data_IF_323855033416
#
_entry.id   IF_323855033416
#
_cell.length_a   1.000
_cell.length_b   1.000
_cell.length_c   1.000
_cell.angle_alpha   90.00
_cell.angle_beta   90.00
_cell.angle_gamma   90.00
#
_symmetry.space_group_name_H-M   'P 1'
#
loop_
_entity.id
_entity.type
_entity.pdbx_description
1 polymer ?
#
# COMPACT_ATOMS: atom_id res chain seq x y z
N UNK A 1 -15.62 10.54 28.70
CA UNK A 1 -14.93 9.88 27.77
C UNK A 1 -14.16 10.20 28.00
N UNK A 2 -12.87 9.55 27.29
CA UNK A 2 -11.49 9.64 27.76
C UNK A 2 -10.76 10.05 26.44
N UNK A 3 -9.87 10.51 26.09
CA UNK A 3 -8.94 10.73 24.60
C UNK A 3 -8.07 9.74 24.67
N UNK A 4 -8.53 8.74 23.78
CA UNK A 4 -8.03 7.31 23.61
C UNK A 4 -6.96 7.83 22.46
N UNK A 5 -5.79 7.65 22.56
CA UNK A 5 -4.44 7.43 21.31
C UNK A 5 -4.38 6.47 20.56
N UNK A 6 -4.04 6.52 19.22
CA UNK A 6 -4.64 5.65 17.82
C UNK A 6 -3.23 4.61 18.20
N UNK A 7 -4.16 3.11 18.72
CA UNK A 7 -2.92 2.79 18.96
C UNK A 7 -1.70 1.94 17.96
N UNK A 8 -2.11 2.76 16.37
CA UNK A 8 -1.47 2.05 15.63
C UNK A 8 -0.19 3.07 15.93
N UNK A 9 -0.55 4.41 15.75
CA UNK A 9 0.28 5.91 15.26
C UNK A 9 1.44 6.04 16.86
N UNK A 10 0.39 5.57 17.93
CA UNK A 10 1.48 5.04 19.07
C UNK A 10 2.77 4.50 19.37
N UNK A 11 2.66 3.80 18.50
CA UNK A 11 3.98 2.25 18.42
C UNK A 11 4.69 2.80 16.79
N UNK A 12 3.97 3.53 15.97
CA UNK A 12 4.79 3.51 14.88
C UNK A 12 6.53 3.83 15.49
N UNK A 13 7.34 3.51 15.00
CA UNK A 13 9.13 3.78 15.08
C UNK A 13 9.51 3.84 16.64
N UNK A 14 8.94 2.23 17.69
CA UNK A 14 8.96 1.24 18.46
C UNK A 14 8.89 0.08 18.20
N UNK A 15 7.91 -0.45 18.12
CA UNK A 15 7.45 -1.79 17.50
C UNK A 15 7.00 -1.75 16.28
N UNK A 16 6.14 -0.68 15.65
CA UNK A 16 5.91 -1.26 14.21
C UNK A 16 6.24 -0.26 13.12
N UNK A 17 6.67 -0.80 11.81
CA UNK A 17 7.17 -0.24 10.74
C UNK A 17 6.36 0.93 10.27
N UNK A 18 6.62 2.03 9.53
CA UNK A 18 5.39 2.51 8.57
C UNK A 18 5.23 1.73 7.50
N UNK A 19 3.86 2.22 7.14
CA UNK A 19 3.18 1.18 5.62
C UNK A 19 3.73 1.90 4.44
N UNK A 20 4.54 2.80 4.44
CA UNK A 20 4.81 3.53 3.21
C UNK A 20 6.80 4.17 3.66
N UNK A 21 7.40 3.77 2.88
CA UNK A 21 9.59 3.68 2.99
C UNK A 21 9.67 4.47 1.87
N UNK A 22 9.94 5.48 1.71
CA UNK A 22 10.50 6.55 0.89
C UNK A 22 10.85 7.87 1.99
N UNK A 23 12.01 8.78 0.79
CA UNK A 23 12.16 9.62 1.13
C UNK A 23 12.04 10.30 -0.47
N UNK A 24 11.14 12.17 0.09
CA UNK A 24 11.35 13.11 -1.26
C UNK A 24 10.89 14.47 -0.34
N UNK A 25 12.04 15.26 -0.97
CA UNK A 25 12.05 16.75 -0.12
C UNK A 25 11.13 17.50 -0.99
N UNK A 26 11.46 18.11 -2.43
CA UNK A 26 10.31 18.52 -3.44
C UNK A 26 9.27 18.78 -3.71
N UNK A 27 8.96 17.16 -4.00
CA UNK A 27 7.88 16.46 -4.33
C UNK A 27 7.10 15.26 -3.69
N UNK A 28 7.29 15.66 -2.38
CA UNK A 28 6.75 15.08 -1.37
C UNK A 28 4.66 15.16 -1.37
N UNK A 29 4.15 16.15 -1.39
CA UNK A 29 3.37 16.61 -1.70
C UNK A 29 2.41 15.42 -2.46
N UNK A 30 3.09 15.77 -4.04
CA UNK A 30 2.71 14.52 -5.27
C UNK A 30 2.89 13.15 -5.03
N UNK A 31 4.01 12.69 -4.36
CA UNK A 31 3.93 11.66 -4.32
C UNK A 31 2.91 10.85 -3.32
N UNK A 32 3.01 12.21 -2.07
CA UNK A 32 1.58 11.45 -1.50
C UNK A 32 0.35 11.39 -2.09
N UNK A 33 -0.19 12.29 -2.87
CA UNK A 33 -1.44 12.40 -3.59
C UNK A 33 -1.16 10.46 -4.73
N UNK A 34 0.08 10.49 -5.14
CA UNK A 34 -0.05 9.41 -6.15
C UNK A 34 -0.31 7.94 -4.98
N UNK A 35 0.92 8.10 -3.74
CA UNK A 35 0.19 6.77 -3.13
C UNK A 35 -0.81 6.86 -2.55
N UNK A 36 -1.81 7.76 -1.83
CA UNK A 36 -3.04 7.92 -1.89
C UNK A 36 -4.06 7.21 -3.15
N UNK A 37 -3.79 7.60 -4.35
CA UNK A 37 -4.56 6.91 -5.71
C UNK A 37 -3.85 5.96 -5.47
N UNK A 38 -3.25 5.08 -5.67
CA UNK A 38 -2.91 3.76 -5.56
C UNK A 38 -3.41 3.07 -4.68
N UNK A 39 -3.51 3.52 -3.30
CA UNK A 39 -4.35 2.99 -1.97
C UNK A 39 -5.79 2.38 -2.16
N UNK A 40 -6.09 3.72 -3.09
CA UNK A 40 -7.70 3.87 -3.35
C UNK A 40 -7.86 2.93 -4.51
N UNK A 41 -7.31 2.92 -5.40
CA UNK A 41 -7.25 1.61 -6.90
C UNK A 41 -7.33 0.17 -6.31
N UNK A 42 -6.03 -0.21 -5.52
CA UNK A 42 -5.48 -1.52 -4.82
C UNK A 42 -7.03 -1.73 -4.32
N UNK A 43 -7.57 -0.80 -3.11
CA UNK A 43 -8.61 -1.50 -2.56
C UNK A 43 -9.77 -1.36 -3.25
N UNK A 44 -10.12 -0.72 -4.23
CA UNK A 44 -11.29 -0.67 -5.14
C UNK A 44 -11.31 -2.18 -6.08
N UNK A 45 -10.37 -2.75 -6.59
CA UNK A 45 -10.37 -3.84 -7.54
C UNK A 45 -9.81 -4.57 -6.60
N UNK A 46 -9.36 -4.83 -5.60
CA UNK A 46 -8.93 -6.22 -4.89
C UNK A 46 -9.90 -6.39 -3.69
N UNK A 47 -11.29 -5.72 -3.65
CA UNK A 47 -12.44 -5.57 -2.56
C UNK A 47 -12.48 -7.32 -2.13
N UNK A 48 -12.09 -8.21 -3.41
CA UNK A 48 -12.51 -9.34 -2.92
C UNK A 48 -11.71 -10.26 -2.34
N UNK A 49 -10.18 -9.74 -2.50
CA UNK A 49 -9.15 -10.44 -2.51
C UNK A 49 -8.83 -10.37 -0.59
N UNK A 50 -9.72 -9.66 -0.02
CA UNK A 50 -9.23 -9.89 1.46
C UNK A 50 -8.03 -9.06 1.68
N UNK A 51 -7.58 -7.94 1.02
CA UNK A 51 -5.74 -7.17 1.42
C UNK A 51 -5.66 -6.85 2.83
N UNK A 52 -5.10 -7.15 3.83
CA UNK A 52 -4.68 -6.60 5.13
C UNK A 52 -3.50 -5.17 4.87
N UNK A 53 -2.37 -5.02 4.61
CA UNK A 53 -1.79 -4.32 4.32
C UNK A 53 -1.25 -3.94 2.77
N UNK A 54 -0.85 -2.81 3.24
CA UNK A 54 -0.43 -2.33 1.69
C UNK A 54 0.63 -1.22 1.85
N UNK A 55 2.12 -2.17 1.57
CA UNK A 55 2.95 -1.37 1.90
C UNK A 55 3.82 -0.70 -0.11
N UNK A 56 3.82 0.48 0.69
CA UNK A 56 4.35 1.03 -0.52
C UNK A 56 6.00 1.58 -0.59
N UNK A 57 7.15 1.22 -1.03
CA UNK A 57 8.67 1.53 -1.28
C UNK A 57 8.54 2.35 -2.30
N UNK A 58 9.70 3.12 -2.46
CA UNK A 58 9.94 4.32 -3.73
C UNK A 58 11.38 4.29 -4.00
N UNK A 59 12.00 3.84 -4.95
CA UNK A 59 12.86 4.18 -4.91
C UNK A 59 13.00 4.86 -6.30
N UNK A 60 14.52 5.33 -6.62
CA UNK A 60 14.63 6.54 -7.64
C UNK A 60 14.19 6.64 -8.47
N UNK A 61 13.51 5.59 -9.53
CA UNK A 61 12.99 5.10 -10.71
C UNK A 61 11.94 3.71 -10.61
N UNK A 62 11.79 3.43 -9.22
CA UNK A 62 10.77 2.31 -9.14
C UNK A 62 9.77 2.20 -8.22
N UNK A 63 8.33 2.32 -8.65
CA UNK A 63 7.79 2.02 -7.02
C UNK A 63 7.20 0.74 -6.93
N UNK A 64 7.86 0.34 -5.52
CA UNK A 64 7.67 -1.11 -5.52
C UNK A 64 5.95 -1.50 -4.55
N UNK A 65 5.20 -1.47 -4.75
CA UNK A 65 4.09 -2.38 -3.91
C UNK A 65 3.52 -3.53 -3.80
N UNK A 66 4.09 -3.66 -2.25
CA UNK A 66 3.80 -5.23 -1.28
C UNK A 66 2.36 -5.04 -0.95
N UNK A 67 1.67 -5.60 -0.76
CA UNK A 67 0.49 -6.81 -0.93
C UNK A 67 0.58 -8.03 0.14
N UNK A 68 -0.20 -7.36 1.43
CA UNK A 68 -0.39 -8.82 2.49
C UNK A 68 -1.72 -9.15 2.06
N UNK A 69 -2.08 -9.97 1.63
CA UNK A 69 -3.44 -10.84 1.71
C UNK A 69 -3.83 -12.60 1.83
N UNK A 70 -4.76 -12.58 2.65
CA UNK A 70 -5.55 -14.03 2.53
C UNK A 70 -5.62 -14.93 1.52
N UNK A 71 -5.71 -14.27 0.33
CA UNK A 71 -6.10 -14.92 -0.94
C UNK A 71 -5.24 -14.53 -1.87
N UNK A 72 -3.82 -15.10 -1.71
CA UNK A 72 -3.21 -14.50 -3.25
C UNK A 72 -3.21 -15.53 -4.74
N UNK A 73 -4.53 -16.16 -4.55
CA UNK A 73 -4.76 -16.84 -6.28
C UNK A 73 -6.18 -15.56 -6.64
N UNK A 74 -6.54 -14.89 -6.20
CA UNK A 74 -7.16 -14.11 -6.79
C UNK A 74 -6.14 -12.87 -7.28
N UNK A 75 -5.86 -12.46 -6.37
CA UNK A 75 -4.54 -11.19 -6.82
C UNK A 75 -3.84 -11.68 -7.82
N UNK A 76 -3.25 -12.83 -8.17
CA UNK A 76 -2.33 -13.22 -8.85
C UNK A 76 -2.78 -13.44 -10.73
N UNK A 77 -4.20 -14.20 -9.84
CA UNK A 77 -4.93 -14.21 -11.39
C UNK A 77 -4.42 -15.72 -11.84
N UNK A 78 -5.42 -16.42 -12.82
CA UNK A 78 -4.97 -17.35 -13.77
C UNK A 78 -3.54 -17.46 -14.42
N UNK A 79 -2.84 -17.42 -14.54
CA UNK A 79 -1.26 -17.38 -15.06
C UNK A 79 -0.28 -16.11 -14.70
N UNK A 80 -0.85 -14.81 -13.92
CA UNK A 80 -0.21 -14.16 -13.82
C UNK A 80 -1.39 -12.87 -14.56
N UNK A 81 -2.13 -13.02 -15.20
CA UNK A 81 -3.11 -12.17 -15.87
C UNK A 81 -3.62 -10.79 -15.13
N UNK A 82 -4.13 -11.33 -13.93
CA UNK A 82 -4.06 -9.84 -12.81
C UNK A 82 -3.31 -8.88 -12.50
N UNK A 83 -2.31 -9.85 -12.60
CA UNK A 83 -0.85 -8.42 -11.71
C UNK A 83 -0.32 -7.93 -13.00
N UNK A 84 -0.63 -8.40 -14.15
CA UNK A 84 -0.27 -7.52 -15.62
C UNK A 84 -1.38 -6.89 -15.59
N UNK A 85 -2.90 -6.71 -15.83
CA UNK A 85 -3.74 -6.29 -15.90
C UNK A 85 -3.46 -4.70 -14.93
N UNK A 86 -3.44 -5.40 -13.43
CA UNK A 86 -3.10 -4.03 -12.65
C UNK A 86 -1.78 -3.32 -12.87
N UNK A 87 -0.69 -4.09 -13.31
CA UNK A 87 0.81 -2.94 -13.84
C UNK A 87 0.13 -2.28 -15.58
N UNK A 88 -0.78 -2.65 -15.97
CA UNK A 88 -0.89 -1.51 -16.99
C UNK A 88 -1.92 -0.48 -17.05
N UNK A 89 -2.88 -0.43 -15.97
CA UNK A 89 -3.51 0.87 -15.55
C UNK A 89 -2.57 1.41 -14.92
#
# INVERSE_FOLDING_TARGET
>A
MGQKVHPIGMRVGIIRDWDAKWYAEKEYADYLHEDLAIRKFIQKELADASVSTIEIERAVNKVIVSLHTAKPGMVIGKGGSNVDALRAQ
#
